data_IF_018794189949
#
_entry.id   IF_018794189949
#
_cell.length_a   1.000
_cell.length_b   1.000
_cell.length_c   1.000
_cell.angle_alpha   90.00
_cell.angle_beta   90.00
_cell.angle_gamma   90.00
#
_symmetry.space_group_name_H-M   'P 1'
#
loop_
_entity.id
_entity.type
_entity.pdbx_description
1 polymer ?
#
# COMPACT_ATOMS: atom_id res chain seq x y z
N UNK A 1 -3.85 24.09 19.19
CA UNK A 1 -3.61 22.65 18.99
C UNK A 1 -1.90 22.73 19.33
N UNK A 2 -1.51 21.68 20.64
CA UNK A 2 -0.60 21.59 21.34
C UNK A 2 -0.03 20.43 21.04
N UNK A 3 1.18 20.62 20.31
CA UNK A 3 1.81 19.47 19.27
C UNK A 3 2.90 18.81 20.35
N UNK A 4 3.01 17.87 20.80
CA UNK A 4 4.09 17.52 21.52
C UNK A 4 5.12 16.27 20.91
N UNK A 5 5.99 17.11 21.11
CA UNK A 5 6.74 16.24 20.28
C UNK A 5 7.56 15.13 20.97
N UNK A 6 8.00 13.75 19.85
CA UNK A 6 9.03 12.69 20.62
C UNK A 6 8.61 12.08 22.00
N UNK A 7 7.50 11.73 21.66
CA UNK A 7 6.44 11.15 22.80
C UNK A 7 6.05 9.30 21.33
N UNK A 8 6.84 8.12 22.10
CA UNK A 8 6.46 6.87 21.68
C UNK A 8 5.13 6.12 22.26
N UNK A 9 3.95 6.32 21.96
CA UNK A 9 2.88 6.08 22.13
C UNK A 9 2.66 3.93 21.43
N UNK A 10 2.75 3.34 22.90
CA UNK A 10 2.58 2.06 22.85
C UNK A 10 1.59 0.86 23.54
N UNK A 11 0.62 2.25 24.26
CA UNK A 11 -0.99 1.27 24.82
C UNK A 11 -1.57 2.73 25.05
N UNK A 12 -2.83 2.12 24.62
CA UNK A 12 -4.11 2.59 24.74
C UNK A 12 -5.14 2.33 25.68
N UNK A 13 -6.19 2.78 26.54
CA UNK A 13 -6.90 1.77 27.12
C UNK A 13 -8.03 3.12 27.53
N UNK A 14 -9.16 2.27 27.64
CA UNK A 14 -10.64 2.94 27.30
C UNK A 14 -11.39 2.52 28.02
N UNK A 15 -12.14 3.48 29.01
CA UNK A 15 -12.90 2.69 29.75
C UNK A 15 -14.10 3.79 28.88
N UNK A 16 -15.46 3.23 30.07
CA UNK A 16 -16.94 4.20 29.55
C UNK A 16 -16.95 5.63 29.44
N UNK A 17 -15.86 6.13 30.64
CA UNK A 17 -15.37 7.81 31.11
C UNK A 17 -14.49 8.21 30.26
N UNK A 18 -13.49 7.83 30.06
CA UNK A 18 -11.89 8.20 29.72
C UNK A 18 -10.93 7.43 29.20
N UNK A 19 -10.62 7.43 28.23
CA UNK A 19 -8.80 7.27 27.61
C UNK A 19 -7.87 7.22 28.39
N UNK A 20 -6.90 6.91 28.24
CA UNK A 20 -5.65 6.46 28.83
C UNK A 20 -4.43 6.75 27.48
N UNK A 21 -3.88 7.07 27.45
CA UNK A 21 -2.32 7.08 26.52
C UNK A 21 -1.12 6.50 26.97
N UNK A 22 -0.37 5.55 27.08
CA UNK A 22 0.87 5.36 27.71
C UNK A 22 1.66 5.90 26.26
N UNK A 23 2.83 6.69 26.74
CA UNK A 23 3.92 6.67 26.05
C UNK A 23 5.37 6.99 26.99
N UNK A 24 6.71 6.10 25.86
CA UNK A 24 7.53 6.88 26.61
C UNK A 24 8.19 8.27 25.63
N UNK A 25 9.21 8.66 26.92
CA UNK A 25 10.19 9.77 26.05
C UNK A 25 11.41 9.62 25.55
N UNK A 26 11.60 10.68 25.33
CA UNK A 26 13.54 10.16 24.42
C UNK A 26 14.35 9.74 25.74
N UNK A 27 14.35 10.07 26.64
CA UNK A 27 14.58 10.28 27.94
C UNK A 27 14.33 8.72 28.61
N UNK A 28 13.99 8.09 27.76
CA UNK A 28 13.09 6.45 28.54
C UNK A 28 12.53 6.56 29.54
N UNK A 29 11.49 7.70 29.91
CA UNK A 29 10.83 8.01 31.05
C UNK A 29 9.43 7.52 30.50
N UNK A 30 8.78 6.43 31.24
CA UNK A 30 7.44 6.17 31.28
C UNK A 30 5.94 7.28 31.78
N UNK A 31 5.13 7.99 31.05
CA UNK A 31 4.22 8.63 31.43
C UNK A 31 2.97 7.90 30.58
N UNK A 32 1.83 8.39 31.47
CA UNK A 32 0.11 8.31 31.23
C UNK A 32 -0.35 9.69 31.13
N UNK A 33 -1.12 9.88 30.00
CA UNK A 33 -1.92 11.26 30.21
C UNK A 33 -3.34 10.74 30.29
N UNK A 34 -3.81 11.46 30.41
CA UNK A 34 -5.59 11.00 30.43
C UNK A 34 -6.49 12.04 29.85
N UNK A 35 -7.05 11.48 28.72
CA UNK A 35 -8.14 12.16 27.74
C UNK A 35 -9.45 11.96 27.68
N UNK A 36 -10.20 12.69 27.10
CA UNK A 36 -11.75 12.33 26.97
C UNK A 36 -11.99 11.74 26.06
N UNK A 37 -11.00 11.46 24.82
CA UNK A 37 -10.97 10.46 23.58
C UNK A 37 -10.06 10.69 23.27
N UNK A 38 -9.59 9.81 22.26
CA UNK A 38 -8.28 9.26 21.22
C UNK A 38 -8.23 9.13 19.85
N UNK A 39 -7.53 9.60 19.20
CA UNK A 39 -7.49 9.06 17.76
C UNK A 39 -6.14 8.78 17.74
N UNK A 40 -6.13 7.16 17.04
CA UNK A 40 -5.16 6.53 16.68
C UNK A 40 -4.46 6.73 15.37
N UNK A 41 -3.90 7.58 14.56
CA UNK A 41 -3.39 8.04 13.33
C UNK A 41 -2.08 7.35 12.97
N UNK A 42 -1.05 6.18 13.83
CA UNK A 42 -0.45 5.39 13.74
C UNK A 42 0.12 5.00 12.12
N UNK A 43 -0.64 4.86 11.90
CA UNK A 43 -0.36 4.20 10.44
C UNK A 43 -1.12 2.27 10.81
N UNK A 44 -1.17 1.70 10.30
CA UNK A 44 -2.29 0.57 10.16
C UNK A 44 -1.22 -1.06 10.75
N UNK A 45 -0.03 -0.64 10.40
CA UNK A 45 0.96 -1.55 11.52
C UNK A 45 1.14 -1.02 12.83
N UNK A 46 1.26 0.20 12.74
CA UNK A 46 1.98 0.39 14.41
C UNK A 46 0.51 1.01 14.90
N UNK A 47 -0.49 1.19 14.77
CA UNK A 47 -1.95 1.22 15.08
C UNK A 47 -2.52 -0.40 15.46
N UNK A 48 -2.35 -1.32 14.78
CA UNK A 48 -2.39 -2.71 15.01
C UNK A 48 -1.70 -2.97 16.05
N UNK A 49 0.09 -2.70 16.18
CA UNK A 49 0.36 -2.87 17.25
C UNK A 49 0.16 -2.26 18.76
N UNK A 50 -0.35 -1.34 19.04
CA UNK A 50 -0.13 -0.50 19.54
C UNK A 50 -2.07 -1.22 20.39
N UNK A 51 -2.81 -1.26 19.76
CA UNK A 51 -4.13 -1.99 19.85
C UNK A 51 -4.45 -3.30 20.46
N UNK A 52 -3.00 -4.32 19.72
CA UNK A 52 -2.80 -5.75 20.20
C UNK A 52 -1.78 -5.53 21.72
N UNK A 53 -1.45 -4.63 22.12
CA UNK A 53 -0.24 -4.31 23.03
C UNK A 53 -1.71 -3.74 24.41
N UNK A 54 -2.64 -3.27 23.93
CA UNK A 54 -3.79 -3.00 24.86
C UNK A 54 -4.56 -3.59 25.18
N UNK A 55 -5.02 -4.56 24.30
CA UNK A 55 -5.67 -5.30 24.52
C UNK A 55 -6.39 -6.28 26.24
N UNK A 56 -6.83 -6.62 26.71
CA UNK A 56 -7.15 -7.32 28.05
C UNK A 56 -6.28 -8.72 28.06
N UNK A 57 -6.89 -9.06 27.20
CA UNK A 57 -6.08 -10.84 27.01
C UNK A 57 -5.37 -10.48 26.08
N UNK A 58 -3.87 -11.29 25.46
CA UNK A 58 -2.85 -11.69 24.53
C UNK A 58 -3.74 -12.15 23.08
N UNK A 59 -3.51 -10.78 22.23
CA UNK A 59 -4.38 -11.79 20.82
C UNK A 59 -2.82 -12.14 20.10
N UNK A 60 -3.10 -13.12 19.62
CA UNK A 60 -1.95 -13.83 18.66
C UNK A 60 -1.23 -13.47 17.62
N UNK A 61 -2.00 -14.30 16.40
CA UNK A 61 -1.82 -13.62 14.99
C UNK A 61 -3.47 -12.52 15.13
N UNK A 62 -3.03 -10.90 14.06
CA UNK A 62 -3.61 -9.98 13.94
C UNK A 62 -3.13 -10.16 12.45
N UNK A 63 -4.46 -10.34 11.44
CA UNK A 63 -4.12 -10.49 10.22
C UNK A 63 -4.46 -8.84 9.39
N UNK A 64 -3.70 -8.03 8.85
CA UNK A 64 -4.12 -6.64 7.91
C UNK A 64 -3.84 -6.91 6.49
N UNK A 65 -5.48 -6.65 6.39
CA UNK A 65 -5.94 -6.74 4.62
C UNK A 65 -4.75 -5.62 3.73
N UNK A 66 -5.02 -6.42 2.78
CA UNK A 66 -3.69 -5.15 1.30
C UNK A 66 -4.72 -5.61 0.17
N UNK A 67 -5.00 -4.51 -0.62
CA UNK A 67 -5.11 -4.65 -2.23
C UNK A 67 -4.06 -5.52 -3.19
N UNK A 68 -4.40 -6.47 -3.34
CA UNK A 68 -3.81 -7.45 -4.78
C UNK A 68 -3.25 -6.75 -5.76
N UNK A 69 -2.36 -6.95 -6.59
CA UNK A 69 -2.62 -6.33 -7.99
C UNK A 69 -0.90 -6.65 -8.60
N UNK A 70 -0.92 -5.78 -9.45
CA UNK A 70 0.38 -5.82 -10.53
C UNK A 70 0.38 -4.99 -11.02
N UNK A 71 1.93 -4.54 -11.41
CA UNK A 71 2.49 -3.19 -12.22
C UNK A 71 3.11 -4.21 -13.58
N UNK A 72 2.61 -3.58 -15.03
CA UNK A 72 2.57 -4.65 -16.27
C UNK A 72 2.81 -3.25 -16.91
N UNK A 73 4.05 -3.50 -17.60
CA UNK A 73 4.83 -2.10 -18.85
C UNK A 73 3.95 -2.77 -20.00
N UNK A 74 3.75 -1.93 -20.63
CA UNK A 74 3.27 -2.16 -22.07
C UNK A 74 3.96 -1.39 -22.96
N UNK A 75 4.21 -2.33 -24.53
CA UNK A 75 4.87 -1.34 -25.24
C UNK A 75 3.89 -0.88 -26.48
N UNK A 76 4.19 0.28 -27.13
CA UNK A 76 3.08 0.78 -28.35
C UNK A 76 3.80 0.80 -29.65
N UNK A 77 3.69 0.92 -30.66
CA UNK A 77 4.06 1.20 -31.69
C UNK A 77 3.74 2.59 -31.93
N UNK A 78 2.61 3.51 -31.27
CA UNK A 78 2.57 4.66 -31.39
C UNK A 78 3.13 5.24 -30.26
N UNK A 79 4.01 6.06 -30.29
CA UNK A 79 4.27 7.04 -28.74
C UNK A 79 3.97 7.90 -28.78
N UNK A 80 3.92 8.32 -27.93
CA UNK A 80 3.26 9.37 -26.97
C UNK A 80 4.39 10.52 -26.70
N UNK A 81 4.33 11.76 -26.79
CA UNK A 81 5.07 12.82 -26.50
C UNK A 81 5.60 13.17 -25.06
N UNK A 82 6.03 12.75 -24.29
CA UNK A 82 6.40 12.85 -23.12
C UNK A 82 6.86 14.56 -23.27
N UNK A 83 6.21 15.23 -22.54
CA UNK A 83 6.44 16.60 -21.94
C UNK A 83 7.48 16.19 -20.68
N UNK A 84 8.28 15.66 -20.45
CA UNK A 84 9.44 15.71 -19.61
C UNK A 84 10.12 17.14 -19.70
N UNK A 85 10.92 17.77 -18.33
CA UNK A 85 11.14 17.62 -16.99
C UNK A 85 9.75 17.84 -16.25
N UNK A 86 8.64 18.53 -17.61
CA UNK A 86 7.39 19.27 -16.55
C UNK A 86 6.37 18.41 -16.92
N UNK A 87 6.45 17.19 -16.22
CA UNK A 87 4.90 16.27 -16.75
C UNK A 87 4.70 16.66 -15.46
N UNK A 88 2.93 16.33 -14.84
CA UNK A 88 2.22 15.33 -14.27
C UNK A 88 2.60 14.08 -13.98
N UNK A 89 3.11 14.08 -12.82
CA UNK A 89 2.93 12.36 -13.02
C UNK A 89 2.20 11.41 -12.13
N UNK A 90 1.06 12.34 -11.98
CA UNK A 90 0.04 11.61 -11.98
C UNK A 90 -0.42 10.78 -12.79
N UNK A 91 -1.65 9.50 -12.64
CA UNK A 91 -2.23 8.56 -13.17
C UNK A 91 -3.06 9.78 -14.48
N UNK A 92 -3.15 9.60 -15.69
CA UNK A 92 -4.14 10.14 -16.39
C UNK A 92 -5.47 9.24 -16.77
N UNK A 93 -5.17 7.90 -17.01
CA UNK A 93 -6.18 7.19 -16.85
C UNK A 93 -6.39 6.06 -15.96
N UNK A 94 -7.81 5.85 -15.94
CA UNK A 94 -8.42 5.03 -14.55
C UNK A 94 -9.52 4.39 -15.56
N UNK A 95 -9.07 2.61 -15.20
CA UNK A 95 -10.14 1.87 -15.73
C UNK A 95 -10.52 1.00 -14.26
N UNK A 96 -11.89 1.08 -14.82
CA UNK A 96 -12.52 -0.25 -13.77
C UNK A 96 -13.02 -1.47 -14.51
N UNK A 97 -12.70 -2.48 -13.86
CA UNK A 97 -12.86 -3.35 -13.98
C UNK A 97 -14.11 -4.38 -13.04
N UNK A 98 -15.48 -4.85 -13.70
CA UNK A 98 -15.68 -6.00 -13.23
C UNK A 98 -16.06 -7.32 -14.04
N UNK A 99 -15.76 -8.02 -13.55
CA UNK A 99 -15.69 -9.49 -14.04
C UNK A 99 -16.32 -10.44 -12.95
N UNK A 100 -17.48 -10.63 -12.71
CA UNK A 100 -18.56 -11.24 -11.84
C UNK A 100 -17.79 -12.96 -12.15
N UNK A 101 -17.38 -13.32 -13.40
CA UNK A 101 -16.93 -15.04 -13.40
C UNK A 101 -15.54 -14.91 -12.60
N UNK A 102 -14.71 -13.79 -12.31
CA UNK A 102 -13.40 -13.76 -11.23
C UNK A 102 -13.73 -13.19 -10.19
N UNK A 103 -13.97 -12.22 -10.09
CA UNK A 103 -14.09 -11.57 -9.01
C UNK A 103 -15.91 -10.82 -8.70
N UNK A 104 -16.40 -10.98 -7.26
CA UNK A 104 -17.59 -10.41 -7.37
C UNK A 104 -17.56 -8.94 -7.40
N UNK A 105 -15.92 -8.03 -7.19
CA UNK A 105 -15.48 -7.04 -6.69
C UNK A 105 -15.05 -5.94 -7.67
N UNK A 106 -15.54 -4.98 -7.91
CA UNK A 106 -14.45 -3.58 -8.69
C UNK A 106 -12.46 -4.13 -8.71
N UNK A 107 -12.19 -4.03 -9.79
CA UNK A 107 -10.77 -3.96 -10.14
C UNK A 107 -10.36 -3.02 -10.61
N UNK A 108 -9.28 -2.24 -10.18
CA UNK A 108 -9.08 -0.84 -10.38
C UNK A 108 -7.75 -0.82 -11.01
N UNK A 109 -7.28 -0.07 -11.97
CA UNK A 109 -6.22 -0.02 -13.25
C UNK A 109 -5.91 1.51 -13.29
N UNK A 110 -4.60 1.64 -12.99
CA UNK A 110 -4.13 2.94 -13.22
C UNK A 110 -3.39 3.06 -14.36
N UNK A 111 -3.42 3.57 -15.42
CA UNK A 111 -2.88 3.79 -16.72
C UNK A 111 -2.00 5.09 -16.92
N UNK A 112 -0.80 4.77 -17.17
CA UNK A 112 -0.27 6.46 -17.15
C UNK A 112 0.97 5.97 -18.19
N UNK A 113 1.65 7.23 -18.52
CA UNK A 113 2.84 7.13 -18.84
C UNK A 113 4.54 6.82 -17.59
N UNK A 114 5.16 6.66 -17.90
CA UNK A 114 6.29 6.36 -17.33
C UNK A 114 6.90 7.77 -16.39
N UNK A 115 6.73 7.43 -15.08
CA UNK A 115 7.04 8.76 -14.07
C UNK A 115 8.50 9.21 -14.07
N UNK A 116 8.76 9.97 -13.65
CA UNK A 116 10.35 10.39 -12.73
C UNK A 116 10.73 9.32 -12.39
N UNK A 117 10.36 8.55 -11.68
CA UNK A 117 11.41 7.74 -10.94
C UNK A 117 11.17 6.56 -11.94
N UNK A 118 10.92 6.11 -13.05
CA UNK A 118 11.06 5.06 -13.77
C UNK A 118 12.28 5.76 -14.77
N UNK A 119 11.96 7.15 -15.34
CA UNK A 119 13.23 7.71 -16.01
C UNK A 119 14.06 7.90 -15.31
N UNK A 120 14.23 8.69 -14.27
CA UNK A 120 15.51 8.19 -13.65
C UNK A 120 16.41 7.10 -13.29
N UNK A 121 15.25 6.03 -12.92
CA UNK A 121 15.75 4.47 -13.10
C UNK A 121 16.45 4.32 -14.48
N UNK A 122 16.40 4.44 -15.52
CA UNK A 122 16.67 4.26 -16.75
C UNK A 122 17.90 5.51 -17.35
N UNK A 123 18.36 5.91 -16.31
CA UNK A 123 19.27 7.22 -15.96
C UNK A 123 19.22 8.83 -16.96
N UNK A 124 18.03 8.69 -16.94
CA UNK A 124 17.71 10.38 -17.56
C UNK A 124 17.55 10.91 -16.47
N UNK A 125 18.60 12.09 -16.57
CA UNK A 125 18.70 13.16 -15.60
C UNK A 125 17.61 14.37 -15.66
N UNK A 126 16.75 15.00 -14.73
CA UNK A 126 15.98 16.24 -14.61
C UNK A 126 17.07 17.52 -15.39
N UNK A 127 18.37 17.39 -14.47
CA UNK A 127 19.17 18.38 -14.97
C UNK A 127 20.04 18.64 -16.33
N UNK A 128 19.75 17.74 -17.05
CA UNK A 128 20.71 17.33 -18.58
C UNK A 128 19.41 16.48 -19.22
N UNK A 129 18.72 17.15 -19.47
CA UNK A 129 17.34 16.20 -20.21
C UNK A 129 17.62 16.93 -21.93
N UNK A 130 18.42 17.35 -22.41
CA UNK A 130 18.84 17.49 -23.66
C UNK A 130 19.92 16.58 -24.47
N UNK A 131 20.44 15.54 -23.57
CA UNK A 131 21.44 14.97 -23.60
C UNK A 131 21.39 13.99 -24.84
N UNK A 132 22.17 13.29 -25.63
CA UNK A 132 21.99 12.64 -26.73
C UNK A 132 21.14 11.18 -25.72
N UNK A 133 21.46 10.51 -25.00
CA UNK A 133 20.83 9.20 -23.86
C UNK A 133 19.68 9.77 -23.45
N UNK A 134 19.61 10.97 -22.72
CA UNK A 134 18.17 11.24 -22.42
C UNK A 134 16.88 11.35 -23.35
N UNK A 135 17.28 11.64 -24.57
CA UNK A 135 16.82 11.80 -25.88
C UNK A 135 16.51 10.54 -26.47
N UNK A 136 17.19 9.56 -26.24
CA UNK A 136 16.72 8.06 -26.93
C UNK A 136 15.66 7.69 -26.21
N UNK A 137 16.57 7.92 -24.49
CA UNK A 137 15.66 6.88 -23.55
C UNK A 137 14.48 7.71 -23.35
N UNK A 138 13.78 9.08 -23.88
CA UNK A 138 12.36 9.49 -23.78
C UNK A 138 11.76 8.90 -24.79
N UNK A 139 12.74 9.25 -25.78
CA UNK A 139 11.52 8.71 -27.59
C UNK A 139 10.99 6.95 -27.07
N UNK A 140 12.46 6.21 -26.27
CA UNK A 140 11.67 4.71 -26.31
C UNK A 140 10.86 5.08 -24.99
N UNK A 141 11.14 5.88 -23.81
CA UNK A 141 9.60 5.25 -23.11
C UNK A 141 8.50 5.95 -23.29
N UNK A 142 8.16 7.10 -24.56
CA UNK A 142 7.08 7.41 -24.90
C UNK A 142 6.65 6.31 -25.72
N UNK A 143 7.15 4.91 -25.78
CA UNK A 143 6.52 4.01 -26.37
C UNK A 143 6.04 2.71 -25.41
N UNK A 144 6.21 3.28 -24.07
CA UNK A 144 5.63 2.64 -22.97
C UNK A 144 4.43 3.24 -22.34
N UNK A 145 3.82 2.27 -21.23
CA UNK A 145 2.94 2.88 -20.66
C UNK A 145 2.63 1.96 -18.99
N UNK A 146 2.96 2.33 -17.81
CA UNK A 146 2.49 1.28 -17.03
C UNK A 146 1.02 1.27 -16.63
N UNK A 147 0.72 -0.02 -16.31
CA UNK A 147 -0.93 -0.50 -15.79
C UNK A 147 -0.17 -1.00 -14.42
N UNK A 148 -1.16 -0.50 -13.59
CA UNK A 148 -0.85 -0.69 -11.91
C UNK A 148 -2.40 -1.19 -11.50
N UNK A 149 -2.66 -2.38 -11.73
CA UNK A 149 -4.11 -2.87 -11.68
C UNK A 149 -3.79 -3.37 -9.83
N UNK A 150 -5.29 -3.20 -9.31
CA UNK A 150 -5.65 -3.69 -8.56
C UNK A 150 -6.96 -4.21 -8.21
N UNK A 151 -6.84 -5.58 -7.66
CA UNK A 151 -8.04 -6.32 -7.26
C UNK A 151 -8.41 -6.24 -5.70
N UNK A 152 -9.46 -5.98 -5.52
CA UNK A 152 -9.92 -5.80 -4.13
C UNK A 152 -9.68 -7.39 -2.98
N UNK A 153 -9.30 -6.26 -1.60
CA UNK A 153 -8.27 -6.67 -0.35
C UNK A 153 -8.39 -8.25 -0.41
N UNK A 154 -9.72 -8.72 -0.50
CA UNK A 154 -9.98 -9.64 -0.34
C UNK A 154 -8.96 -11.18 -0.99
N UNK A 155 -8.69 -10.80 -2.39
CA UNK A 155 -7.86 -11.06 -3.16
C UNK A 155 -6.03 -10.97 -3.32
N UNK A 156 -5.79 -9.61 -2.11
CA UNK A 156 -4.71 -9.16 -1.93
C UNK A 156 -3.82 -10.46 -0.68
N UNK A 157 -2.90 -9.72 -0.70
CA UNK A 157 -1.94 -10.52 0.85
C UNK A 157 -2.36 -10.26 1.97
N UNK A 158 -2.16 -11.07 2.52
CA UNK A 158 -2.87 -10.65 4.24
C UNK A 158 -1.33 -10.38 4.75
N UNK A 159 -1.14 -9.44 5.34
CA UNK A 159 0.05 -9.04 6.77
C UNK A 159 -0.36 -9.19 7.91
N UNK A 160 0.41 -10.48 8.09
CA UNK A 160 -0.09 -11.31 9.68
C UNK A 160 1.37 -10.50 10.52
N UNK A 161 0.44 -10.29 11.42
CA UNK A 161 1.14 -9.40 12.77
C UNK A 161 1.55 -10.05 14.30
N UNK A 162 2.20 -10.33 14.88
CA UNK A 162 2.52 -11.09 15.99
C UNK A 162 3.17 -10.20 17.13
N UNK A 163 2.93 -9.97 18.04
CA UNK A 163 3.78 -9.07 19.02
C UNK A 163 3.84 -9.22 20.19
N UNK A 164 5.35 -9.66 20.78
CA UNK A 164 5.15 -9.79 22.22
C UNK A 164 4.97 -8.65 22.87
N UNK A 165 4.56 -8.77 23.56
CA UNK A 165 3.87 -7.83 24.64
C UNK A 165 4.91 -6.76 25.64
N UNK A 166 4.77 -5.91 25.40
CA UNK A 166 5.61 -4.80 26.16
C UNK A 166 5.05 -4.21 27.55
N UNK A 167 5.29 -3.85 28.42
CA UNK A 167 5.13 -2.71 29.58
C UNK A 167 5.79 -1.34 29.02
N UNK A 168 6.70 -1.46 28.65
CA UNK A 168 7.58 -0.43 28.44
C UNK A 168 8.14 -0.10 27.10
N UNK A 169 7.59 0.61 25.84
CA UNK A 169 7.81 1.27 24.73
C UNK A 169 7.06 0.37 24.03
N UNK A 170 7.02 0.67 22.61
CA UNK A 170 6.35 0.10 21.48
C UNK A 170 6.98 -1.90 21.61
N UNK A 171 5.82 -2.85 21.54
CA UNK A 171 5.87 -4.00 22.21
C UNK A 171 6.77 -4.79 20.68
N UNK A 172 7.96 -5.66 20.34
CA UNK A 172 8.56 -6.03 19.49
C UNK A 172 7.35 -6.38 18.38
N UNK A 173 7.38 -6.30 16.98
CA UNK A 173 6.35 -7.16 16.24
C UNK A 173 7.32 -7.87 15.43
N UNK A 174 6.39 -9.40 14.91
CA UNK A 174 6.74 -10.45 14.31
C UNK A 174 5.68 -10.11 12.76
N UNK A 175 6.64 -10.18 11.67
CA UNK A 175 5.29 -9.58 10.52
C UNK A 175 5.91 -10.94 9.37
N UNK A 176 4.86 -11.70 8.92
CA UNK A 176 5.24 -12.64 7.47
C UNK A 176 3.75 -11.87 6.70
N UNK A 177 3.66 -12.21 5.45
CA UNK A 177 3.09 -11.72 4.12
C UNK A 177 2.91 -12.95 3.83
N UNK A 178 1.19 -13.52 3.56
CA UNK A 178 1.03 -14.38 3.07
C UNK A 178 0.16 -13.94 2.15
N UNK A 179 -0.02 -15.32 1.09
CA UNK A 179 -0.89 -15.16 0.22
C UNK A 179 -1.99 -16.42 -0.12
N UNK A 180 -3.05 -16.26 -0.79
CA UNK A 180 -3.46 -17.40 -0.39
C UNK A 180 -3.21 -17.99 -2.53
N UNK A 181 -3.40 -19.35 -2.93
CA UNK A 181 -3.41 -19.49 -3.99
C UNK A 181 -4.78 -18.98 -4.64
N UNK A 182 -5.73 -19.06 -4.36
CA UNK A 182 -7.09 -18.10 -4.69
C UNK A 182 -7.00 -16.98 -5.11
N UNK A 183 -6.20 -15.95 -4.40
CA UNK A 183 -6.08 -14.76 -4.79
C UNK A 183 -4.97 -14.67 -5.81
N UNK A 184 -3.97 -15.26 -5.69
CA UNK A 184 -2.83 -15.54 -6.52
C UNK A 184 -3.64 -15.65 -8.03
N UNK A 185 -4.66 -16.34 -8.02
CA UNK A 185 -5.44 -17.04 -9.41
C UNK A 185 -6.28 -16.16 -9.81
N UNK A 186 -6.69 -15.74 -9.41
CA UNK A 186 -7.98 -14.32 -9.46
C UNK A 186 -7.00 -13.23 -10.03
N UNK A 187 -6.25 -12.63 -9.26
CA UNK A 187 -5.00 -11.61 -9.88
C UNK A 187 -4.57 -12.06 -11.35
N UNK A 188 -4.33 -12.71 -11.46
CA UNK A 188 -3.63 -13.74 -12.55
C UNK A 188 -4.82 -13.29 -13.51
N UNK A 189 -5.94 -13.79 -13.73
CA UNK A 189 -7.26 -13.54 -14.24
C UNK A 189 -7.89 -12.69 -14.91
N UNK A 190 -7.62 -11.66 -13.74
CA UNK A 190 -8.13 -10.01 -14.14
C UNK A 190 -7.01 -9.19 -14.83
N UNK A 191 -5.80 -10.07 -14.40
CA UNK A 191 -4.18 -9.65 -14.98
C UNK A 191 -4.27 -9.88 -16.80
N UNK A 192 -4.98 -11.42 -17.04
CA UNK A 192 -5.40 -11.45 -18.63
C UNK A 192 -6.32 -10.91 -19.27
N UNK A 193 -7.34 -10.62 -18.69
CA UNK A 193 -8.84 -9.56 -18.63
C UNK A 193 -8.24 -8.01 -19.13
N UNK A 194 -7.43 -7.76 -18.21
CA UNK A 194 -6.43 -6.45 -18.76
C UNK A 194 -5.74 -6.69 -19.68
N UNK A 195 -4.88 -7.46 -20.22
CA UNK A 195 -4.11 -7.72 -21.06
C UNK A 195 -5.02 -7.83 -22.56
N UNK A 196 -5.88 -8.14 -22.45
CA UNK A 196 -6.76 -8.76 -23.73
C UNK A 196 -7.29 -7.14 -24.49
N UNK A 197 -7.72 -6.28 -23.32
CA UNK A 197 -8.13 -4.86 -23.35
C UNK A 197 -7.07 -4.15 -23.92
N UNK A 198 -5.69 -4.29 -23.10
CA UNK A 198 -4.45 -3.15 -23.77
C UNK A 198 -4.20 -3.77 -24.79
N UNK A 199 -4.33 -5.01 -25.28
CA UNK A 199 -4.05 -5.37 -26.70
C UNK A 199 -5.00 -5.06 -28.06
N UNK A 200 -6.27 -4.79 -27.54
CA UNK A 200 -6.98 -4.16 -28.58
C UNK A 200 -6.80 -2.83 -28.57
N UNK A 201 -6.49 -2.44 -27.33
CA UNK A 201 -5.90 -0.64 -27.91
C UNK A 201 -4.46 -0.65 -28.43
N UNK A 202 -3.68 -1.78 -28.94
CA UNK A 202 -2.84 -1.51 -29.85
C UNK A 202 -1.49 -1.69 -28.61
N UNK A 203 -1.82 -2.04 -27.64
CA UNK A 203 -0.45 -2.25 -26.45
C UNK A 203 -0.37 -3.49 -26.42
N UNK A 204 1.16 -3.95 -26.25
CA UNK A 204 1.67 -5.37 -25.68
C UNK A 204 2.16 -5.29 -24.82
N UNK A 205 2.11 -6.11 -23.60
CA UNK A 205 2.87 -6.73 -22.53
C UNK A 205 4.06 -6.90 -22.34
N UNK A 206 5.00 -6.38 -21.43
CA UNK A 206 6.82 -6.78 -21.66
C UNK A 206 6.39 -7.57 -20.63
N UNK A 207 6.61 -8.65 -20.68
CA UNK A 207 6.53 -9.72 -19.40
C UNK A 207 7.97 -9.85 -18.08
N UNK A 208 9.08 -9.00 -18.82
CA UNK A 208 10.05 -9.02 -18.33
C UNK A 208 10.30 -7.90 -17.59
N UNK A 209 8.99 -7.31 -17.70
CA UNK A 209 8.93 -5.62 -16.64
C UNK A 209 7.51 -5.84 -15.97
N UNK A 210 7.03 -6.97 -15.41
CA UNK A 210 6.27 -7.06 -14.78
C UNK A 210 6.30 -7.25 -13.14
N UNK A 211 5.92 -6.51 -12.40
CA UNK A 211 5.72 -7.08 -11.36
C UNK A 211 4.69 -7.18 -10.40
N UNK A 212 4.96 -8.47 -9.78
CA UNK A 212 3.93 -9.45 -8.97
C UNK A 212 3.23 -8.65 -7.91
N UNK A 213 4.21 -7.60 -7.04
CA UNK A 213 4.13 -7.04 -5.91
C UNK A 213 3.50 -5.79 -6.12
N UNK A 214 2.18 -5.53 -6.12
CA UNK A 214 1.43 -4.18 -5.63
C UNK A 214 2.04 -3.73 -4.11
N UNK A 215 2.99 -4.73 -3.37
CA UNK A 215 3.88 -4.26 -2.36
C UNK A 215 4.43 -2.87 -2.32
N UNK A 216 4.98 -2.41 -3.92
CA UNK A 216 5.40 -1.23 -3.94
C UNK A 216 4.98 -0.23 -4.33
N UNK A 217 3.29 -0.82 -4.59
CA UNK A 217 2.41 0.65 -5.84
C UNK A 217 1.90 1.55 -4.64
N UNK A 218 1.61 1.15 -3.24
CA UNK A 218 1.05 2.13 -2.31
C UNK A 218 0.79 0.78 -1.17
N UNK A 219 0.64 1.77 -0.07
CA UNK A 219 0.56 1.26 1.49
C UNK A 219 -1.38 1.31 1.96
N UNK A 220 -2.04 0.95 0.56
CA UNK A 220 -3.28 0.34 0.91
C UNK A 220 -3.66 -0.72 1.78
N UNK A 221 -3.56 -0.27 3.19
CA UNK A 221 -3.75 -1.57 4.09
C UNK A 221 -5.48 -1.36 4.69
N UNK A 222 -6.13 -2.11 4.95
CA UNK A 222 -7.52 -1.73 5.33
C UNK A 222 -7.07 -2.93 6.83
N UNK A 223 -7.43 -2.33 8.14
CA UNK A 223 -7.43 -3.43 9.37
C UNK A 223 -9.25 -3.49 9.62
N UNK A 224 -9.25 -4.85 10.13
CA UNK A 224 -10.56 -4.50 11.12
C UNK A 224 -9.57 -5.14 12.39
N UNK A 225 -10.05 -4.18 13.79
CA UNK A 225 -9.61 -4.80 14.49
C UNK A 225 -10.72 -5.17 15.06
N UNK A 226 -11.27 -6.60 15.85
CA UNK A 226 -12.56 -6.84 16.60
C UNK A 226 -12.45 -5.93 17.75
N UNK A 227 -13.48 -5.13 17.86
CA UNK A 227 -13.90 -4.84 18.89
C UNK A 227 -14.35 -5.39 19.91
N UNK A 228 -12.85 -5.57 21.07
CA UNK A 228 -13.39 -6.36 22.38
C UNK A 228 -14.52 -5.38 23.24
N UNK A 229 -15.67 -5.47 22.97
CA UNK A 229 -16.82 -5.49 23.52
C UNK A 229 -16.71 -6.51 24.79
N UNK A 230 -15.94 -6.73 25.39
CA UNK A 230 -16.00 -7.01 26.94
C UNK A 230 -17.15 -6.86 27.80
N UNK A 231 -18.16 -7.28 27.36
CA UNK A 231 -19.22 -7.26 28.20
C UNK A 231 -18.59 -8.28 29.39
N UNK A 232 -18.22 -7.89 30.84
CA UNK A 232 -17.77 -8.53 31.71
C UNK A 232 -19.40 -8.66 32.77
N UNK A 233 -19.93 -9.88 32.56
CA UNK A 233 -20.79 -10.16 33.75
C UNK A 233 -20.26 -10.93 34.65
#
# INVERSE_FOLDING_TARGET
MDYRRVREVFRVTETNEEASVEYTTTDGLHQRELCEQVFLAAGAVNSTRILMNSAPAELGEVSIRRTGGVLQIYGSLRGEDMAWPTVNTQTSHFVDLLDESTSPFWSHAQVGLPNELILRRLGVDPVSPHSFRSRFVRRAAGHLISVALNAHSSHGPQYVIRIDRSDHGLAPIWTRQTWSDSARFTVMKLEKRMRDLMRSAGYLALPFLRQDSAAAQGYHFGASIPHLVAFAE
#
